data_IF_307899459075
#
_entry.id   IF_307899459075
#
_cell.length_a   1.000
_cell.length_b   1.000
_cell.length_c   1.000
_cell.angle_alpha   90.00
_cell.angle_beta   90.00
_cell.angle_gamma   90.00
#
_symmetry.space_group_name_H-M   'P 1'
#
loop_
_entity.id
_entity.type
_entity.pdbx_description
1 polymer ?
#
# COMPACT_ATOMS: atom_id res chain seq x y z
N UNK A 1 9.68 -20.49 9.15
CA UNK A 1 7.93 -21.33 8.95
C UNK A 1 7.82 -21.87 8.10
N UNK A 2 6.97 -23.01 7.72
CA UNK A 2 6.68 -23.46 6.74
C UNK A 2 5.68 -23.14 6.27
N UNK A 3 5.54 -21.91 5.25
CA UNK A 3 4.14 -21.24 4.55
C UNK A 3 3.56 -22.01 3.57
N UNK A 4 4.13 -22.97 2.86
CA UNK A 4 3.76 -23.68 1.77
C UNK A 4 2.34 -24.55 2.50
N UNK A 5 2.20 -24.68 3.52
CA UNK A 5 1.13 -25.27 3.90
C UNK A 5 0.20 -24.77 3.77
N UNK A 6 -0.04 -23.07 3.87
CA UNK A 6 -1.36 -22.24 3.75
C UNK A 6 -1.73 -22.13 2.23
N UNK A 7 -1.05 -22.83 1.11
CA UNK A 7 -1.53 -22.07 0.51
C UNK A 7 -1.92 -23.37 -1.11
N UNK A 8 -3.17 -23.04 -1.23
CA UNK A 8 -3.55 -24.25 -2.65
C UNK A 8 -2.91 -23.60 -4.00
N UNK A 9 -2.57 -24.50 -4.87
CA UNK A 9 -1.84 -24.53 -5.98
C UNK A 9 -2.58 -23.55 -7.02
N UNK A 10 -2.76 -22.79 -7.85
CA UNK A 10 -3.25 -22.39 -8.92
C UNK A 10 -3.46 -23.31 -9.85
N UNK A 11 -5.11 -23.14 -10.01
CA UNK A 11 -5.51 -24.36 -11.29
C UNK A 11 -5.29 -23.02 -12.95
N UNK A 12 -4.36 -24.29 -13.53
CA UNK A 12 -3.86 -23.15 -14.71
C UNK A 12 -5.06 -23.67 -16.19
N UNK A 13 -6.07 -24.14 -15.81
CA UNK A 13 -6.85 -24.35 -17.19
C UNK A 13 -8.05 -23.02 -16.79
N UNK A 14 -8.21 -22.56 -15.77
CA UNK A 14 -8.88 -21.11 -15.70
C UNK A 14 -8.40 -19.98 -16.87
N UNK A 15 -7.20 -19.93 -16.99
CA UNK A 15 -6.48 -19.05 -17.55
C UNK A 15 -6.44 -18.87 -19.21
N UNK A 16 -6.97 -17.16 -19.44
CA UNK A 16 -6.90 -17.66 -20.96
C UNK A 16 -5.58 -17.64 -21.58
N UNK A 17 -4.55 -17.27 -20.76
CA UNK A 17 -3.23 -17.32 -21.25
C UNK A 17 -2.67 -18.89 -21.27
N UNK A 18 -2.36 -18.91 -22.61
CA UNK A 18 -2.03 -20.14 -23.35
C UNK A 18 -0.50 -20.19 -22.86
N UNK A 19 0.77 -20.35 -22.56
CA UNK A 19 1.95 -20.36 -22.73
C UNK A 19 2.99 -20.42 -24.20
N UNK A 20 1.65 -20.42 -25.39
CA UNK A 20 2.37 -21.02 -26.33
C UNK A 20 2.19 -19.41 -27.52
N UNK A 21 3.96 -19.11 -27.55
CA UNK A 21 4.32 -18.21 -28.61
C UNK A 21 5.03 -17.05 -27.93
N UNK A 22 4.62 -16.44 -26.67
CA UNK A 22 5.33 -15.51 -26.25
C UNK A 22 5.66 -15.39 -24.86
N UNK A 23 7.35 -15.32 -24.88
CA UNK A 23 8.19 -15.62 -23.81
C UNK A 23 7.90 -14.53 -23.43
N UNK A 24 7.81 -13.56 -23.14
CA UNK A 24 7.89 -12.30 -22.54
C UNK A 24 6.47 -11.72 -21.81
N UNK A 25 5.63 -12.49 -21.80
CA UNK A 25 4.27 -12.19 -21.19
C UNK A 25 4.90 -12.26 -19.20
N UNK A 26 3.81 -11.27 -18.58
CA UNK A 26 4.61 -11.81 -16.61
C UNK A 26 3.69 -13.41 -16.76
N UNK A 27 2.94 -14.18 -16.79
CA UNK A 27 2.60 -15.50 -16.79
C UNK A 27 3.64 -16.35 -17.20
N UNK A 28 4.72 -15.91 -17.98
CA UNK A 28 5.75 -16.97 -18.52
C UNK A 28 7.18 -16.99 -17.82
N UNK A 29 7.09 -15.52 -17.05
CA UNK A 29 7.80 -14.86 -16.25
C UNK A 29 8.15 -15.29 -14.89
N UNK A 30 6.72 -15.55 -14.61
CA UNK A 30 6.25 -15.58 -13.04
C UNK A 30 6.61 -17.07 -12.85
N UNK A 31 7.11 -17.52 -11.19
CA UNK A 31 7.33 -19.24 -11.04
C UNK A 31 6.07 -18.92 -9.86
N UNK A 32 5.08 -19.37 -10.62
CA UNK A 32 3.91 -20.14 -9.61
C UNK A 32 3.72 -21.07 -9.17
N UNK A 33 3.18 -21.36 -8.52
CA UNK A 33 2.55 -22.44 -6.85
C UNK A 33 1.75 -23.30 -8.40
N UNK A 34 2.56 -24.34 -8.71
CA UNK A 34 1.32 -24.76 -10.01
C UNK A 34 0.50 -26.31 -10.14
N UNK A 35 1.45 -27.14 -8.28
CA UNK A 35 0.83 -28.33 -8.17
C UNK A 35 1.58 -28.40 -6.54
N UNK A 36 0.90 -29.78 -5.90
CA UNK A 36 1.06 -29.38 -4.38
C UNK A 36 2.45 -30.14 -4.34
N UNK A 37 3.55 -30.45 -5.34
CA UNK A 37 4.82 -31.24 -4.76
C UNK A 37 5.55 -30.36 -5.04
N UNK A 38 5.58 -28.57 -5.75
CA UNK A 38 6.66 -27.70 -5.92
C UNK A 38 6.35 -26.61 -6.10
N UNK A 39 6.09 -26.21 -4.41
CA UNK A 39 6.12 -24.53 -3.92
C UNK A 39 7.14 -24.11 -4.19
N UNK A 40 6.64 -22.60 -5.00
CA UNK A 40 8.07 -21.62 -5.44
C UNK A 40 9.17 -21.67 -4.29
N UNK A 41 10.04 -21.65 -4.98
CA UNK A 41 11.55 -21.09 -3.57
C UNK A 41 11.53 -19.72 -3.38
N UNK A 42 11.88 -19.64 -2.42
CA UNK A 42 11.72 -17.99 -1.95
C UNK A 42 13.18 -17.15 -2.15
N UNK A 43 13.99 -17.54 -2.27
CA UNK A 43 15.27 -17.40 -2.39
C UNK A 43 15.20 -16.93 -3.66
N UNK A 44 16.00 -15.27 -3.70
CA UNK A 44 16.37 -14.76 -4.75
C UNK A 44 14.88 -13.73 -5.91
N UNK A 45 13.78 -14.06 -4.66
CA UNK A 45 12.75 -13.55 -5.32
C UNK A 45 12.57 -11.96 -5.05
N UNK A 46 12.29 -11.33 -5.67
CA UNK A 46 11.93 -9.68 -5.19
C UNK A 46 10.52 -9.39 -4.95
N UNK A 47 9.69 -9.95 -5.47
CA UNK A 47 8.18 -9.59 -5.21
C UNK A 47 7.16 -11.26 -4.89
N UNK A 48 6.04 -11.54 -4.17
CA UNK A 48 5.34 -12.48 -4.05
C UNK A 48 3.78 -12.08 -4.74
N UNK A 49 3.41 -12.75 -5.64
CA UNK A 49 2.24 -12.48 -5.55
C UNK A 49 1.25 -13.47 -4.37
N UNK A 50 0.05 -12.92 -3.72
CA UNK A 50 -0.76 -13.90 -3.14
C UNK A 50 -2.35 -13.38 -3.12
N UNK A 51 -2.74 -14.44 -3.62
CA UNK A 51 -4.25 -14.51 -3.62
C UNK A 51 -4.86 -14.60 -2.27
N UNK A 52 -5.85 -13.89 -2.05
CA UNK A 52 -6.34 -13.62 -0.46
C UNK A 52 -7.98 -14.09 -0.65
N UNK A 53 -8.87 -15.34 -0.39
CA UNK A 53 -10.00 -15.34 -0.94
C UNK A 53 -10.62 -15.40 0.13
N UNK A 54 -10.47 -14.51 1.10
CA UNK A 54 -11.79 -14.08 2.11
C UNK A 54 -12.75 -12.61 2.00
N UNK A 55 -13.80 -12.74 2.39
CA UNK A 55 -14.59 -11.79 2.29
C UNK A 55 -15.52 -11.89 3.23
N UNK A 56 -15.85 -12.84 4.17
CA UNK A 56 -16.92 -12.76 5.45
C UNK A 56 -17.10 -11.94 6.15
N UNK A 57 -16.16 -10.72 6.24
CA UNK A 57 -16.07 -9.45 6.99
C UNK A 57 -16.29 -8.28 5.77
N UNK A 58 -16.97 -8.52 4.82
CA UNK A 58 -16.94 -7.61 3.79
C UNK A 58 -18.48 -7.22 3.93
N UNK A 59 -18.21 -5.65 3.85
CA UNK A 59 -19.91 -5.08 3.71
C UNK A 59 -19.87 -5.11 2.97
N UNK A 60 -21.51 -5.56 2.53
CA UNK A 60 -22.36 -5.23 1.04
C UNK A 60 -21.83 -5.57 0.10
N UNK A 61 -20.58 -6.68 -0.42
CA UNK A 61 -19.20 -6.88 -1.33
C UNK A 61 -19.34 -8.40 -1.22
N UNK A 62 -20.34 -9.26 -0.81
CA UNK A 62 -20.20 -10.31 -0.62
C UNK A 62 -19.63 -10.81 -2.24
N UNK A 63 -18.52 -12.17 -2.70
CA UNK A 63 -18.29 -12.58 -3.68
C UNK A 63 -16.39 -11.91 -4.00
N UNK A 64 -16.38 -11.08 -3.32
CA UNK A 64 -15.24 -10.39 -3.48
C UNK A 64 -14.21 -11.55 -3.40
N UNK A 65 -14.36 -12.89 -2.31
CA UNK A 65 -13.20 -13.71 -2.07
C UNK A 65 -12.79 -14.47 -3.59
N UNK A 66 -13.51 -14.03 -4.42
CA UNK A 66 -13.30 -14.62 -6.01
C UNK A 66 -12.02 -13.87 -6.74
N UNK A 67 -11.97 -12.46 -6.11
CA UNK A 67 -11.03 -11.82 -7.04
C UNK A 67 -9.77 -12.33 -7.47
N UNK A 68 -9.22 -13.16 -6.72
CA UNK A 68 -7.63 -13.18 -7.15
C UNK A 68 -7.04 -13.81 -8.52
N UNK A 69 -8.14 -14.83 -9.00
CA UNK A 69 -7.98 -15.39 -10.19
C UNK A 69 -7.97 -14.84 -11.65
N UNK A 70 -9.61 -14.02 -11.63
CA UNK A 70 -10.06 -13.15 -12.88
C UNK A 70 -8.65 -11.71 -12.65
N UNK A 71 -8.00 -11.47 -11.60
CA UNK A 71 -6.77 -10.50 -11.96
C UNK A 71 -5.82 -11.22 -12.48
N UNK A 72 -5.16 -12.00 -11.81
CA UNK A 72 -4.50 -13.03 -12.57
C UNK A 72 -4.16 -13.01 -13.55
N UNK A 73 -5.75 -13.92 -14.55
CA UNK A 73 -6.08 -13.57 -15.52
C UNK A 73 -5.08 -12.93 -16.47
N UNK A 74 -5.70 -11.64 -16.47
CA UNK A 74 -5.41 -10.75 -17.04
C UNK A 74 -4.12 -9.64 -16.90
N UNK A 75 -3.57 -9.59 -15.78
CA UNK A 75 -1.71 -9.96 -15.43
C UNK A 75 -1.18 -11.11 -16.12
N UNK A 76 -1.13 -12.15 -15.81
CA UNK A 76 -0.25 -12.87 -16.54
C UNK A 76 -0.34 -12.95 -18.00
N UNK A 77 -1.11 -12.25 -19.01
CA UNK A 77 -1.25 -12.10 -20.43
C UNK A 77 -0.79 -10.54 -20.63
N UNK A 78 -0.37 -9.83 -19.15
CA UNK A 78 0.58 -8.60 -20.11
C UNK A 78 1.58 -8.67 -20.42
N UNK A 79 2.58 -8.25 -21.38
CA UNK A 79 3.93 -8.04 -21.27
C UNK A 79 4.53 -7.30 -20.14
N UNK A 80 5.89 -8.17 -19.82
CA UNK A 80 6.99 -7.64 -18.77
C UNK A 80 7.47 -6.24 -19.23
N UNK A 81 7.20 -5.04 -18.75
CA UNK A 81 8.27 -4.10 -18.58
C UNK A 81 9.72 -4.16 -19.26
N UNK A 82 10.62 -3.30 -18.72
CA UNK A 82 12.03 -3.19 -19.18
C UNK A 82 13.17 -4.58 -18.47
N UNK A 83 12.40 -4.78 -17.57
CA UNK A 83 13.29 -5.60 -16.57
C UNK A 83 12.81 -6.66 -16.41
N UNK A 84 13.63 -8.14 -16.51
CA UNK A 84 13.03 -9.62 -16.27
C UNK A 84 12.79 -9.50 -14.57
N UNK A 85 11.78 -9.96 -14.54
CA UNK A 85 10.81 -9.68 -13.21
C UNK A 85 11.91 -10.77 -12.22
N UNK A 86 11.90 -10.94 -11.43
CA UNK A 86 12.17 -11.89 -10.08
C UNK A 86 11.09 -12.15 -9.18
N UNK A 87 9.73 -12.80 -9.86
CA UNK A 87 8.65 -12.76 -9.28
C UNK A 87 7.64 -14.25 -9.21
N UNK A 88 7.76 -14.90 -7.75
CA UNK A 88 6.73 -16.27 -7.49
C UNK A 88 5.22 -15.87 -7.26
N UNK A 89 4.23 -16.29 -7.52
CA UNK A 89 3.03 -16.60 -7.66
C UNK A 89 3.35 -17.73 -6.25
N UNK A 90 2.42 -17.15 -5.22
CA UNK A 90 2.60 -18.07 -3.68
C UNK A 90 1.11 -18.94 -4.03
N UNK A 91 0.19 -18.44 -5.03
CA UNK A 91 -0.60 -19.19 -5.20
C UNK A 91 -2.30 -18.84 -4.19
N UNK A 92 -3.14 -19.33 -4.26
CA UNK A 92 -4.25 -18.85 -2.99
C UNK A 92 -4.37 -19.39 -1.55
N UNK A 93 -4.73 -18.20 -0.97
CA UNK A 93 -4.19 -18.74 0.34
C UNK A 93 -5.60 -19.68 0.69
N UNK A 94 -5.16 -20.80 1.50
CA UNK A 94 -6.27 -21.42 2.07
C UNK A 94 -7.31 -21.02 2.95
N UNK A 95 -8.28 -20.53 2.81
CA UNK A 95 -9.74 -19.96 3.57
C UNK A 95 -9.60 -21.08 5.21
N UNK A 96 -9.33 -20.04 6.04
CA UNK A 96 -9.47 -20.70 7.32
C UNK A 96 -11.03 -20.79 7.83
N UNK A 97 -10.88 -21.90 8.90
CA UNK A 97 -12.27 -22.40 9.44
C UNK A 97 -12.91 -21.02 10.10
N UNK A 98 -12.31 -19.96 10.53
CA UNK A 98 -12.52 -18.79 11.32
C UNK A 98 -11.66 -17.57 10.41
N UNK A 99 -12.31 -16.55 10.71
CA UNK A 99 -11.82 -15.17 9.74
C UNK A 99 -10.52 -15.25 10.26
N UNK A 100 -10.16 -15.37 11.60
CA UNK A 100 -9.19 -15.43 12.68
C UNK A 100 -8.43 -16.38 11.90
N UNK A 101 -8.04 -17.51 11.19
CA UNK A 101 -7.49 -18.47 11.33
C UNK A 101 -6.85 -18.26 9.59
N UNK A 102 -7.66 -17.55 8.90
CA UNK A 102 -7.05 -16.06 7.94
C UNK A 102 -6.22 -15.19 7.99
N UNK A 103 -6.56 -14.45 9.08
CA UNK A 103 -5.65 -13.63 9.23
C UNK A 103 -4.56 -13.91 9.90
N UNK A 104 -4.30 -15.64 10.98
CA UNK A 104 -3.04 -15.61 11.29
C UNK A 104 -2.16 -15.96 9.88
N UNK A 105 -2.44 -16.75 9.02
CA UNK A 105 -1.97 -17.52 7.83
C UNK A 105 -1.29 -16.37 7.25
N UNK A 106 -2.72 -15.15 6.58
CA UNK A 106 -1.94 -14.24 6.15
C UNK A 106 -0.88 -13.32 6.91
N UNK A 107 -0.98 -13.11 8.45
CA UNK A 107 0.10 -12.51 8.90
C UNK A 107 1.10 -13.41 9.01
N UNK A 108 1.44 -14.66 9.19
CA UNK A 108 2.56 -15.64 9.06
C UNK A 108 3.60 -16.02 7.81
N UNK A 109 2.33 -15.31 6.46
CA UNK A 109 3.02 -15.49 5.69
C UNK A 109 3.59 -14.07 5.21
N UNK A 110 3.40 -12.91 5.92
CA UNK A 110 3.46 -11.64 5.33
C UNK A 110 5.12 -11.04 6.17
N UNK A 111 4.86 -11.79 7.18
CA UNK A 111 6.16 -11.28 8.75
C UNK A 111 7.26 -12.47 7.70
N UNK A 112 7.12 -13.76 7.26
CA UNK A 112 7.77 -14.59 6.10
C UNK A 112 8.31 -13.76 4.71
N UNK A 113 7.66 -13.27 4.42
CA UNK A 113 7.88 -12.92 3.44
C UNK A 113 9.06 -11.62 3.84
N UNK A 114 8.69 -10.47 3.86
CA UNK A 114 9.27 -9.30 4.56
C UNK A 114 10.64 -9.63 5.38
N UNK A 115 10.77 -10.88 6.15
CA UNK A 115 11.85 -11.39 6.72
C UNK A 115 12.95 -12.11 5.41
N UNK A 116 12.55 -12.19 4.37
CA UNK A 116 13.38 -12.38 3.34
C UNK A 116 13.40 -11.42 2.40
N UNK A 117 12.98 -10.03 2.36
CA UNK A 117 12.90 -8.67 2.07
C UNK A 117 12.54 -9.16 0.67
N UNK A 118 11.12 -9.69 0.52
CA UNK A 118 10.47 -9.91 -0.48
C UNK A 118 9.04 -9.22 -0.20
N UNK A 119 8.79 -8.67 -1.13
CA UNK A 119 7.25 -7.62 -1.14
C UNK A 119 6.21 -8.33 -1.53
N UNK A 120 5.03 -9.01 -0.57
CA UNK A 120 4.02 -9.23 -0.68
C UNK A 120 3.12 -8.57 -1.43
N UNK A 121 2.87 -8.89 -2.90
CA UNK A 121 1.87 -8.34 -3.40
C UNK A 121 0.18 -8.77 -3.40
N UNK A 122 -0.36 -8.36 -2.27
CA UNK A 122 -2.24 -9.31 -1.33
C UNK A 122 -3.17 -9.05 -2.79
N UNK A 123 -3.47 -9.83 -3.68
CA UNK A 123 -4.45 -9.36 -4.46
C UNK A 123 -5.83 -10.34 -3.06
N UNK A 124 -6.42 -9.36 -2.50
CA UNK A 124 -7.50 -9.93 -1.30
C UNK A 124 -9.20 -9.63 -1.85
N UNK A 125 -9.57 -10.42 -1.05
CA UNK A 125 -10.96 -9.96 -1.13
C UNK A 125 -11.28 -8.64 -0.29
N UNK A 126 -11.76 -8.74 0.94
CA UNK A 126 -12.36 -8.04 1.62
C UNK A 126 -11.34 -6.95 2.27
N UNK A 127 -11.26 -5.53 2.69
CA UNK A 127 -10.58 -4.39 3.03
C UNK A 127 -9.66 -4.49 4.09
N UNK A 128 -10.75 -4.85 5.66
CA UNK A 128 -10.31 -6.13 6.54
C UNK A 128 -8.77 -6.64 6.66
N UNK A 129 -8.44 -6.99 5.42
CA UNK A 129 -7.12 -8.15 5.33
C UNK A 129 -5.88 -7.16 5.67
N UNK A 130 -5.73 -5.89 5.46
CA UNK A 130 -5.27 -5.14 5.90
C UNK A 130 -4.84 -4.84 7.69
N UNK A 131 -5.92 -5.06 8.06
CA UNK A 131 -5.92 -5.72 9.65
C UNK A 131 -4.58 -6.73 9.84
N UNK A 132 -4.26 -7.74 9.11
CA UNK A 132 -3.67 -8.86 9.18
C UNK A 132 -2.52 -8.43 8.72
N UNK A 133 -2.45 -7.59 7.39
CA UNK A 133 -0.82 -7.30 7.25
C UNK A 133 -0.09 -6.44 8.10
N UNK A 134 -0.94 -5.62 8.96
CA UNK A 134 -0.63 -5.40 9.79
C UNK A 134 0.11 -5.27 11.46
N UNK A 135 -0.79 -6.66 11.43
CA UNK A 135 -0.26 -7.75 12.35
C UNK A 135 1.35 -8.24 12.44
N UNK A 136 1.67 -8.52 10.87
CA UNK A 136 2.86 -9.25 10.91
C UNK A 136 3.58 -7.51 10.85
N UNK A 137 3.59 -6.88 11.01
CA UNK A 137 4.87 -5.78 11.51
C UNK A 137 4.50 -5.55 12.77
N UNK A 138 3.81 -5.94 13.20
CA UNK A 138 3.45 -6.23 15.37
C UNK A 138 4.13 -7.16 15.41
N UNK A 139 4.20 -8.29 14.76
CA UNK A 139 4.63 -9.30 15.53
C UNK A 139 5.94 -9.15 15.05
N UNK A 140 6.49 -8.89 14.21
CA UNK A 140 8.14 -8.38 13.91
C UNK A 140 8.64 -6.61 15.15
N UNK A 141 7.71 -6.42 15.70
CA UNK A 141 7.97 -5.68 16.55
C UNK A 141 8.42 -4.04 16.18
N UNK A 142 8.22 -3.77 14.15
CA UNK A 142 8.25 -2.90 13.48
C UNK A 142 7.20 -1.89 13.34
N UNK A 143 7.39 -0.75 13.60
CA UNK A 143 6.19 0.50 13.82
C UNK A 143 6.49 0.84 12.19
N UNK A 144 5.29 1.18 12.06
CA UNK A 144 5.04 1.47 10.51
C UNK A 144 4.23 2.65 9.91
N UNK A 145 4.43 3.17 8.83
CA UNK A 145 3.04 4.05 8.21
C UNK A 145 2.15 3.51 7.44
N UNK A 146 0.65 3.56 7.51
CA UNK A 146 0.03 2.83 6.71
C UNK A 146 -0.36 3.89 5.26
N UNK A 147 -0.75 3.49 3.94
CA UNK A 147 -1.05 5.03 3.41
C UNK A 147 -2.43 3.91 2.48
N UNK A 148 -4.13 4.36 2.98
CA UNK A 148 -4.76 4.07 2.22
C UNK A 148 -5.43 4.29 0.97
N UNK A 149 -5.69 4.18 -0.11
CA UNK A 149 -6.67 5.11 -1.47
C UNK A 149 -7.95 4.52 -0.97
N UNK A 150 -8.47 4.89 -0.58
CA UNK A 150 -10.32 4.58 0.05
C UNK A 150 -11.23 5.88 0.00
N UNK A 151 -12.08 6.00 -0.59
CA UNK A 151 -13.50 7.28 -0.57
C UNK A 151 -13.90 7.20 1.43
N UNK A 152 -13.82 6.96 1.94
CA UNK A 152 -13.94 6.68 3.36
C UNK A 152 -12.57 6.81 4.35
N UNK A 153 -12.95 6.59 5.67
CA UNK A 153 -11.41 6.08 6.68
C UNK A 153 -11.75 5.08 7.25
N UNK A 154 -12.70 4.27 6.74
CA UNK A 154 -13.23 2.69 7.74
C UNK A 154 -12.88 2.86 9.15
N UNK A 155 -13.45 3.42 9.88
CA UNK A 155 -13.59 3.64 11.41
C UNK A 155 -14.27 3.17 12.02
N UNK A 156 -15.78 2.90 11.45
CA UNK A 156 -16.37 1.88 12.09
C UNK A 156 -17.44 2.89 13.32
N UNK A 157 -17.84 2.39 14.09
CA UNK A 157 -18.12 2.18 15.35
C UNK A 157 -17.85 1.69 16.12
N UNK A 158 -17.44 2.10 17.47
CA UNK A 158 -16.49 1.36 19.00
C UNK A 158 -17.16 0.64 19.18
N UNK A 159 -16.92 -0.65 19.69
CA UNK A 159 -17.28 -1.84 19.93
C UNK A 159 -17.59 -2.91 19.14
N UNK A 160 -18.45 -2.41 17.70
CA UNK A 160 -18.39 -3.75 16.46
C UNK A 160 -17.11 -4.51 16.45
N UNK A 161 -17.73 -6.00 15.71
CA UNK A 161 -16.49 -7.10 15.47
C UNK A 161 -15.77 -6.15 14.04
N UNK A 162 -14.78 -6.58 14.03
CA UNK A 162 -13.63 -6.35 12.55
C UNK A 162 -14.68 -6.37 11.69
N UNK A 163 -14.49 -5.18 10.90
CA UNK A 163 -15.06 -5.84 9.06
C UNK A 163 -14.45 -4.79 8.40
N UNK A 164 -14.77 -4.74 6.87
CA UNK A 164 -13.85 -3.76 5.53
C UNK A 164 -14.18 -2.29 5.92
N UNK A 165 -15.25 -2.02 7.16
CA UNK A 165 -15.42 -0.57 7.40
C UNK A 165 -15.08 0.13 8.36
N UNK A 166 -14.51 -0.89 9.26
CA UNK A 166 -14.04 -0.63 10.68
C UNK A 166 -12.84 -0.80 10.79
N UNK A 167 -11.77 -1.52 10.15
CA UNK A 167 -10.47 -2.07 10.16
C UNK A 167 -9.72 -1.10 10.94
N UNK A 168 -9.63 -0.14 10.67
CA UNK A 168 -8.53 1.34 10.69
C UNK A 168 -8.78 1.66 12.24
N UNK A 169 -9.85 1.15 12.85
CA UNK A 169 -9.94 1.78 14.24
C UNK A 169 -9.94 0.43 15.21
N UNK A 170 -10.18 -0.27 14.29
CA UNK A 170 -9.08 -2.12 15.52
C UNK A 170 -7.30 -1.68 14.97
N UNK A 171 -7.21 -1.32 14.39
CA UNK A 171 -5.21 -0.81 14.39
C UNK A 171 -5.40 0.45 15.38
N UNK A 172 -5.68 1.37 15.02
CA UNK A 172 -5.84 2.15 16.21
C UNK A 172 -5.67 2.16 17.50
N UNK A 173 -6.72 1.34 17.76
CA UNK A 173 -6.49 1.24 19.48
C UNK A 173 -6.01 0.08 19.79
N UNK A 174 -5.45 -0.76 19.36
CA UNK A 174 -4.64 -2.03 19.74
C UNK A 174 -3.23 -1.42 20.47
N UNK A 175 -2.90 -2.37 21.13
CA UNK A 175 -2.18 -1.84 22.40
C UNK A 175 -0.99 -3.48 22.55
N UNK A 176 -0.26 -3.11 22.25
CA UNK A 176 1.20 -2.12 22.04
C UNK A 176 0.75 -1.96 20.50
N UNK A 177 1.31 -0.47 20.28
CA UNK A 177 0.43 0.57 19.24
C UNK A 177 1.82 0.44 18.02
N UNK A 178 1.78 0.11 16.94
CA UNK A 178 2.70 -0.21 16.28
C UNK A 178 2.55 0.96 14.77
N UNK A 179 0.99 1.52 14.90
CA UNK A 179 0.80 2.49 13.77
C UNK A 179 1.43 4.33 14.10
N UNK A 180 2.33 4.25 13.43
CA UNK A 180 3.26 5.42 13.51
C UNK A 180 2.10 6.86 12.45
N UNK A 181 1.86 6.62 11.23
CA UNK A 181 1.34 7.47 10.43
C UNK A 181 0.03 6.77 9.71
N UNK A 182 -0.65 6.86 9.60
CA UNK A 182 -1.82 6.68 8.56
C UNK A 182 -2.01 8.37 7.77
N UNK A 183 -2.37 7.56 6.46
CA UNK A 183 -2.39 8.81 5.00
C UNK A 183 -3.80 7.83 4.41
N UNK A 184 -4.49 8.84 4.52
CA UNK A 184 -5.59 8.28 3.92
C UNK A 184 -5.68 9.02 2.16
N UNK A 185 -5.83 8.87 1.35
CA UNK A 185 -5.61 9.50 -0.21
C UNK A 185 -7.03 9.24 -0.77
N UNK A 186 -7.55 9.98 -1.54
CA UNK A 186 -9.19 10.29 -2.37
C UNK A 186 -10.68 10.24 -1.59
N UNK A 187 -10.86 10.34 -0.04
CA UNK A 187 -11.57 10.86 1.01
C UNK A 187 -12.64 11.82 0.13
N UNK A 188 -14.07 11.55 0.94
CA UNK A 188 -15.32 12.16 -0.19
C UNK A 188 -15.63 12.74 1.09
N UNK A 189 -16.01 14.06 0.85
CA UNK A 189 -16.56 14.25 2.26
C UNK A 189 -17.80 14.28 2.60
N UNK A 190 -18.44 13.82 1.61
CA UNK A 190 -20.22 13.78 2.18
C UNK A 190 -20.06 12.29 2.35
N UNK A 191 -18.71 11.37 2.27
CA UNK A 191 -19.38 10.20 2.89
C UNK A 191 -18.38 10.30 4.14
N UNK A 192 -17.83 11.28 5.21
CA UNK A 192 -17.14 10.69 5.94
C UNK A 192 -17.77 11.81 6.90
N UNK A 193 -17.95 11.14 8.04
CA UNK A 193 -18.61 11.83 9.32
C UNK A 193 -17.46 13.11 10.27
N UNK A 194 -18.01 13.64 10.32
CA UNK A 194 -17.29 15.57 10.63
C UNK A 194 -16.30 15.65 12.28
N UNK A 195 -16.97 14.16 12.92
CA UNK A 195 -16.15 14.05 13.97
C UNK A 195 -15.08 12.60 13.52
N UNK A 196 -15.74 11.86 12.45
CA UNK A 196 -14.16 11.23 11.61
C UNK A 196 -12.52 12.24 11.24
N UNK A 197 -13.33 12.92 10.82
CA UNK A 197 -12.23 13.79 10.34
C UNK A 197 -11.71 14.81 11.33
N UNK A 198 -11.95 15.27 12.48
CA UNK A 198 -11.45 14.96 13.59
C UNK A 198 -10.84 14.85 14.41
N UNK A 199 -11.38 13.76 14.31
CA UNK A 199 -10.39 12.67 15.16
C UNK A 199 -8.73 12.34 14.25
N UNK A 200 -9.08 11.97 13.06
CA UNK A 200 -7.93 11.93 11.73
C UNK A 200 -7.15 13.17 12.60
N UNK A 201 -7.76 14.27 12.43
CA UNK A 201 -6.58 15.20 12.80
C UNK A 201 -6.01 15.61 14.19
N UNK A 202 -6.65 15.17 15.10
CA UNK A 202 -6.15 14.93 16.28
C UNK A 202 -5.01 13.85 16.60
N UNK A 203 -5.26 12.92 15.88
CA UNK A 203 -4.20 11.84 15.82
C UNK A 203 -3.18 12.06 14.75
N UNK A 204 -3.15 13.44 14.20
CA UNK A 204 -2.05 13.79 13.31
C UNK A 204 -1.96 13.48 12.43
N UNK A 205 -3.04 12.42 11.61
CA UNK A 205 -3.04 11.69 10.50
C UNK A 205 -3.44 12.52 9.17
N UNK A 206 -2.78 12.14 7.77
CA UNK A 206 -2.92 13.00 6.83
C UNK A 206 -3.79 12.36 6.12
N UNK A 207 -4.63 13.03 5.61
CA UNK A 207 -6.12 13.41 4.92
C UNK A 207 -6.11 14.08 4.16
N UNK A 208 -6.49 13.61 2.74
CA UNK A 208 -6.13 14.00 1.33
C UNK A 208 -7.51 13.85 0.62
N UNK A 209 -8.64 14.96 0.45
CA UNK A 209 -9.86 14.86 -0.45
C UNK A 209 -9.12 14.59 -1.63
N UNK A 210 -10.30 13.79 -2.50
CA UNK A 210 -10.00 13.37 -3.77
C UNK A 210 -9.55 14.74 -4.63
N UNK A 211 -10.03 15.70 -4.56
CA UNK A 211 -10.51 16.67 -5.58
C UNK A 211 -8.53 17.43 -5.70
N UNK A 212 -8.15 17.27 -4.19
CA UNK A 212 -6.98 18.32 -4.02
C UNK A 212 -6.02 16.97 -3.92
N UNK A 213 -6.04 15.75 -4.40
CA UNK A 213 -4.78 14.93 -5.28
C UNK A 213 -4.79 14.95 -6.49
N UNK A 214 -6.19 14.61 -6.93
CA UNK A 214 -6.25 15.26 -8.48
C UNK A 214 -5.84 16.32 -8.97
N UNK A 215 -5.89 17.54 -8.35
CA UNK A 215 -4.78 18.56 -9.04
C UNK A 215 -3.42 18.71 -8.55
N UNK A 216 -3.48 17.99 -7.76
CA UNK A 216 -1.87 18.09 -7.39
C UNK A 216 -1.64 16.32 -7.30
N UNK A 217 -1.61 15.10 -8.03
CA UNK A 217 -1.43 14.60 -8.08
C UNK A 217 -0.02 13.68 -7.49
N UNK A 218 0.84 14.53 -7.85
CA UNK A 218 2.22 14.57 -7.44
C UNK A 218 3.05 14.27 -6.38
N UNK A 219 2.03 14.95 -5.20
CA UNK A 219 2.22 14.91 -3.74
C UNK A 219 2.10 14.04 -3.34
N UNK A 220 1.05 12.57 -4.02
CA UNK A 220 1.33 11.69 -3.65
C UNK A 220 2.14 10.56 -4.01
N UNK A 221 3.37 11.08 -4.35
CA UNK A 221 4.81 10.99 -4.07
C UNK A 221 5.65 10.69 -2.88
N UNK A 222 5.33 11.64 -2.53
CA UNK A 222 6.19 11.59 -1.07
C UNK A 222 5.14 10.97 -0.06
N UNK A 223 4.11 11.34 -0.74
CA UNK A 223 2.94 9.73 0.49
C UNK A 223 3.41 8.36 0.19
N UNK A 224 3.40 7.93 -0.17
CA UNK A 224 3.31 6.78 -0.60
C UNK A 224 4.80 6.44 -0.27
N UNK A 225 5.96 7.39 -1.02
CA UNK A 225 7.42 7.21 0.20
C UNK A 225 7.47 7.06 1.45
N UNK A 226 6.75 7.88 2.14
CA UNK A 226 6.77 7.92 3.49
C UNK A 226 6.30 6.38 3.70
N UNK A 227 5.34 5.66 3.02
CA UNK A 227 4.57 4.54 3.28
C UNK A 227 5.19 3.10 3.83
N UNK A 228 5.04 2.43 4.45
CA UNK A 228 5.65 1.05 4.46
C UNK A 228 4.35 0.05 3.73
N UNK A 229 3.44 -0.04 4.43
CA UNK A 229 1.91 -0.50 3.84
C UNK A 229 1.14 0.76 2.74
N UNK A 230 1.23 -0.24 1.25
CA UNK A 230 0.08 0.42 0.92
C UNK A 230 -1.58 -0.67 0.82
N UNK A 231 -2.91 0.06 0.88
CA UNK A 231 -3.58 -0.22 0.61
C UNK A 231 -4.67 0.69 0.04
N UNK A 232 -5.14 -0.60 -1.24
CA UNK A 232 -6.40 0.18 -2.08
C UNK A 232 -7.53 -0.67 -1.88
N UNK A 233 -8.60 0.11 -1.00
CA UNK A 233 -9.40 -0.30 -1.52
C UNK A 233 -10.17 0.31 -3.57
N UNK A 234 -10.90 -0.98 -4.05
CA UNK A 234 -10.80 -0.37 -5.61
C UNK A 234 -12.07 0.36 -5.44
N UNK A 235 -12.95 0.68 -4.90
CA UNK A 235 -13.93 1.41 -4.59
C UNK A 235 -13.72 3.19 -4.46
N UNK A 236 -12.12 3.58 -4.04
CA UNK A 236 -11.96 4.97 -4.26
C UNK A 236 -11.92 5.08 -6.13
N UNK A 237 -12.02 4.38 -7.14
CA UNK A 237 -11.73 4.32 -8.57
C UNK A 237 -13.10 4.82 -8.64
N UNK A 238 -13.47 5.86 -9.67
CA UNK A 238 -14.86 5.67 -9.84
C UNK A 238 -15.38 4.90 -10.70
N UNK A 239 -16.51 4.05 -11.06
CA UNK A 239 -17.72 2.95 -11.02
C UNK A 239 -17.22 3.17 -12.87
N UNK A 240 -17.61 4.10 -13.46
CA UNK A 240 -16.91 4.32 -14.70
C UNK A 240 -16.19 3.40 -15.68
N UNK A 241 -14.69 3.55 -14.86
CA UNK A 241 -13.28 2.85 -14.60
C UNK A 241 -13.11 1.44 -13.98
N UNK A 242 -13.96 1.47 -12.75
CA UNK A 242 -13.84 0.13 -12.19
C UNK A 242 -15.44 -0.30 -11.54
N UNK A 243 -16.32 -0.70 -12.52
CA UNK A 243 -17.39 -1.27 -11.79
C UNK A 243 -17.76 -2.56 -10.98
N UNK A 244 -16.86 -3.63 -11.02
CA UNK A 244 -16.69 -4.87 -10.13
C UNK A 244 -16.62 -4.65 -8.67
N UNK A 245 -17.10 -3.54 -7.78
CA UNK A 245 -17.25 -3.58 -6.51
C UNK A 245 -18.70 -2.70 -6.17
N UNK A 246 -19.73 -3.77 -5.37
CA UNK A 246 -20.89 -3.31 -5.12
C UNK A 246 -20.78 -1.71 -4.28
N UNK A 247 -19.99 -1.59 -3.50
CA UNK A 247 -19.95 -0.21 -3.06
C UNK A 247 -19.20 0.85 -3.79
N UNK A 248 -19.57 0.51 -5.28
CA UNK A 248 -18.54 1.82 -6.57
C UNK A 248 -19.24 3.01 -6.47
N UNK A 249 -18.62 3.83 -6.69
CA UNK A 249 -18.79 5.51 -6.40
C UNK A 249 -18.90 5.95 -8.18
N UNK A 250 -20.24 7.21 -8.40
CA UNK A 250 -19.79 7.83 -9.60
C UNK A 250 -18.46 8.77 -9.68
N UNK A 251 -18.10 8.81 -8.53
CA UNK A 251 -17.24 9.88 -8.17
C UNK A 251 -15.84 8.92 -7.68
N UNK A 252 -14.34 8.82 -8.18
CA UNK A 252 -13.18 8.68 -7.63
C UNK A 252 -12.23 9.36 -8.69
N UNK A 253 -10.83 8.48 -8.15
CA UNK A 253 -9.79 8.15 -8.81
C UNK A 253 -10.62 7.61 -10.73
N UNK A 254 -10.06 8.65 -11.54
CA UNK A 254 -9.60 7.71 -13.09
C UNK A 254 -8.83 6.71 -12.78
N UNK A 255 -8.68 5.44 -13.76
CA UNK A 255 -8.04 4.74 -14.00
C UNK A 255 -6.62 4.49 -13.72
N UNK A 256 -6.05 5.79 -14.78
CA UNK A 256 -4.62 6.10 -15.05
C UNK A 256 -4.24 6.72 -13.64
N UNK A 257 -4.80 7.59 -13.17
CA UNK A 257 -4.63 8.20 -12.00
C UNK A 257 -3.94 7.84 -11.25
N UNK A 258 -5.03 6.46 -10.30
CA UNK A 258 -4.46 4.50 -9.98
C UNK A 258 -3.32 4.50 -10.08
N UNK A 259 -3.40 3.85 -11.36
CA UNK A 259 -1.91 3.61 -12.29
C UNK A 259 -0.47 4.21 -11.94
N UNK A 260 -1.19 5.77 -11.63
CA UNK A 260 0.25 6.43 -11.27
C UNK A 260 0.77 6.66 -9.96
N UNK A 261 -0.84 6.48 -8.82
CA UNK A 261 -0.13 6.34 -7.45
C UNK A 261 0.39 4.67 -7.48
N UNK A 262 -0.06 3.75 -7.90
CA UNK A 262 0.72 2.64 -7.58
C UNK A 262 1.92 2.54 -8.19
N UNK A 263 2.28 3.06 -9.44
CA UNK A 263 3.70 3.03 -9.77
C UNK A 263 4.93 3.98 -8.60
N UNK A 264 3.96 5.32 -7.96
CA UNK A 264 4.92 5.66 -6.93
C UNK A 264 5.15 5.01 -5.76
N UNK A 265 3.69 4.27 -4.93
CA UNK A 265 4.23 3.37 -4.87
C UNK A 265 5.46 2.06 -4.60
N UNK A 266 5.36 1.51 -5.89
CA UNK A 266 6.51 0.60 -6.34
C UNK A 266 7.69 1.41 -6.35
N UNK A 267 8.12 2.76 -6.74
CA UNK A 267 9.36 3.41 -6.33
C UNK A 267 9.88 3.90 -4.97
N UNK A 268 8.95 3.74 -4.40
CA UNK A 268 9.17 3.45 -2.57
C UNK A 268 10.16 2.81 -2.10
N UNK A 269 11.45 3.25 -1.72
CA UNK A 269 12.23 2.26 -1.14
C UNK A 269 11.63 1.64 -0.04
N UNK A 270 10.71 2.44 0.67
CA UNK A 270 10.42 1.85 2.08
C UNK A 270 8.89 0.90 1.96
N UNK A 271 8.44 0.85 0.84
CA UNK A 271 7.36 0.26 0.72
C UNK A 271 7.56 -0.90 0.86
N UNK A 272 6.95 -2.05 2.06
CA UNK A 272 7.14 -3.45 1.88
C UNK A 272 5.93 -4.22 2.07
N UNK A 273 5.23 -3.56 1.92
CA UNK A 273 3.76 -4.28 1.50
C UNK A 273 2.73 -3.71 0.71
N UNK A 274 1.90 -4.15 -0.54
CA UNK A 274 1.02 -3.77 -1.58
C UNK A 274 -0.04 -4.70 -1.26
N UNK A 275 -1.17 -4.33 -1.37
CA UNK A 275 -2.37 -4.73 -1.64
C UNK A 275 -3.81 -3.96 -1.86
N UNK A 276 -4.57 -5.20 -2.59
CA UNK A 276 -5.42 -4.08 -3.58
C UNK A 276 -6.81 -5.43 -3.48
N UNK A 277 -8.11 -4.15 -2.72
CA UNK A 277 -8.73 -5.32 -2.17
C UNK A 277 -10.23 -4.44 -2.86
N UNK A 278 -11.64 -5.60 -2.86
CA UNK A 278 -12.71 -4.97 -2.47
C UNK A 278 -13.54 -5.30 -4.14
N UNK A 279 -12.24 -5.77 -5.30
CA UNK A 279 -13.08 -6.36 -6.35
C UNK A 279 -13.47 -7.36 -6.08
N UNK A 280 -14.72 -7.47 -6.92
CA UNK A 280 -15.91 -8.56 -6.92
C UNK A 280 -16.40 -8.81 -8.30
N UNK A 281 -15.86 -9.55 -8.98
CA UNK A 281 -16.03 -10.04 -10.53
C UNK A 281 -17.35 -10.48 -10.91
N UNK A 282 -18.16 -10.82 -9.72
CA UNK A 282 -19.37 -11.05 -10.21
C UNK A 282 -20.30 -9.51 -10.57
N UNK A 283 -19.57 -8.51 -10.11
CA UNK A 283 -20.26 -6.94 -10.64
C UNK A 283 -19.58 -6.60 -11.75
N UNK A 284 -18.35 -7.11 -12.09
CA UNK A 284 -17.30 -6.77 -12.99
C UNK A 284 -18.15 -6.46 -14.81
N UNK A 285 -17.74 -5.91 -15.36
CA UNK A 285 -18.57 -6.05 -16.91
C UNK A 285 -17.31 -5.94 -17.61
N UNK A 286 -17.21 -7.14 -18.87
CA UNK A 286 -16.13 -7.77 -19.29
C UNK A 286 -14.65 -7.51 -18.85
N UNK A 287 -14.79 -8.25 -17.62
CA UNK A 287 -13.25 -7.72 -16.61
C UNK A 287 -12.81 -6.08 -16.63
N UNK A 288 -13.57 -5.40 -16.66
CA UNK A 288 -13.11 -4.10 -16.74
C UNK A 288 -11.74 -3.78 -15.55
N UNK A 289 -12.68 -3.93 -14.06
CA UNK A 289 -11.75 -3.73 -13.47
C UNK A 289 -10.91 -4.27 -13.20
N UNK A 290 -11.25 -5.66 -13.46
CA UNK A 290 -9.97 -6.80 -13.21
C UNK A 290 -8.60 -6.45 -14.16
N UNK A 291 -9.04 -6.29 -15.10
CA UNK A 291 -7.53 -5.59 -16.44
C UNK A 291 -6.85 -3.99 -15.78
N UNK A 292 -8.12 -3.36 -14.82
CA UNK A 292 -7.92 -1.59 -14.51
C UNK A 292 -6.46 -2.30 -13.19
N UNK A 293 -7.24 -3.24 -12.11
CA UNK A 293 -6.36 -3.98 -11.37
C UNK A 293 -5.02 -4.43 -11.83
N UNK A 294 -4.96 -5.48 -12.77
CA UNK A 294 -3.72 -6.29 -13.38
C UNK A 294 -2.84 -4.83 -13.51
N UNK A 295 -3.17 -3.53 -14.40
CA UNK A 295 -2.16 -2.69 -14.63
C UNK A 295 -1.40 -1.65 -13.44
N UNK A 296 -2.36 -1.59 -12.36
CA UNK A 296 -2.36 -1.04 -11.20
C UNK A 296 -1.06 -1.97 -10.81
N UNK A 297 -1.35 -3.53 -10.82
CA UNK A 297 -0.12 -4.26 -10.10
C UNK A 297 1.25 -3.89 -10.79
N UNK A 298 0.98 -3.73 -12.50
CA UNK A 298 2.14 -3.88 -13.44
C UNK A 298 2.68 -2.50 -13.30
N UNK A 299 2.30 -1.53 -12.83
CA UNK A 299 2.71 -0.24 -12.85
C UNK A 299 3.90 -0.15 -11.20
N UNK A 300 2.70 -1.05 -10.28
CA UNK A 300 4.02 -0.67 -9.23
C UNK A 300 5.24 -2.29 -9.51
N UNK A 301 4.89 -3.09 -10.04
CA UNK A 301 5.93 -4.37 -10.28
C UNK A 301 7.08 -3.28 -10.79
N UNK A 302 6.65 -2.46 -12.45
CA UNK A 302 7.69 -1.46 -13.06
C UNK A 302 8.36 -0.25 -12.24
N UNK A 303 7.21 0.02 -11.15
CA UNK A 303 7.97 1.32 -10.48
C UNK A 303 8.88 0.41 -9.39
N UNK A 304 8.99 -0.42 -8.67
CA UNK A 304 9.70 -1.61 -8.08
C UNK A 304 11.47 -1.57 -8.97
N UNK A 305 11.25 -1.78 -9.74
CA UNK A 305 12.61 -2.55 -10.47
C UNK A 305 13.18 -0.66 -10.81
N UNK A 306 12.42 0.06 -11.02
CA UNK A 306 13.31 1.52 -10.71
C UNK A 306 13.12 2.13 -9.63
N UNK A 307 13.51 1.42 -9.05
CA UNK A 307 13.65 2.05 -6.91
C UNK A 307 15.02 2.81 -7.43
N UNK A 308 15.55 3.93 -6.92
CA UNK A 308 16.67 4.23 -6.43
C UNK A 308 17.61 4.08 -5.73
N UNK A 309 17.37 3.48 -4.84
CA UNK A 309 17.73 3.11 -3.14
C UNK A 309 18.45 4.59 -2.73
N UNK A 310 17.87 5.48 -2.55
CA UNK A 310 17.99 6.52 -2.25
C UNK A 310 17.46 7.54 -0.79
N UNK A 311 17.15 6.60 -0.11
CA UNK A 311 16.70 6.93 0.81
C UNK A 311 17.85 7.33 1.86
N UNK A 312 17.76 8.83 2.66
CA UNK A 312 18.74 8.93 3.06
C UNK A 312 19.18 8.24 4.67
N UNK A 313 19.96 7.16 4.41
CA UNK A 313 21.21 6.51 5.24
C UNK A 313 22.31 7.25 5.07
N UNK A 314 22.52 8.42 6.03
CA UNK A 314 23.55 8.93 6.54
C UNK A 314 25.22 8.84 5.23
N UNK A 315 25.15 8.70 4.21
CA UNK A 315 25.83 9.30 2.93
C UNK A 315 25.92 10.68 2.75
N UNK A 316 26.31 11.36 3.19
CA UNK A 316 26.10 12.95 3.09
C UNK A 316 26.74 13.63 1.36
N UNK A 317 27.73 12.54 1.15
CA UNK A 317 28.04 12.76 -0.41
C UNK A 317 26.65 12.60 -1.10
N UNK A 318 25.67 12.03 -1.20
CA UNK A 318 24.98 11.81 -2.14
C UNK A 318 23.57 13.17 -2.28
N UNK A 319 23.99 13.54 -1.18
CA UNK A 319 22.72 14.65 -1.23
C UNK A 319 23.32 16.13 -0.83
N UNK A 320 22.39 16.61 -1.35
CA UNK A 320 22.16 17.99 -1.04
C UNK A 320 21.41 18.80 0.01
N UNK A 321 22.16 19.57 1.14
CA UNK A 321 21.17 19.95 2.37
C UNK A 321 20.92 21.29 2.77
N UNK A 322 20.21 21.73 2.55
CA UNK A 322 19.46 22.93 2.77
C UNK A 322 18.95 23.12 4.47
N UNK A 323 19.31 24.77 4.31
CA UNK A 323 19.03 24.66 6.24
C UNK A 323 18.03 26.50 5.47
N UNK A 324 16.98 25.71 5.84
CA UNK A 324 15.83 27.60 6.14
C UNK A 324 15.29 28.10 7.78
N UNK A 325 15.80 29.15 7.46
CA UNK A 325 15.18 29.75 9.08
C UNK A 325 14.04 30.27 8.68
N UNK A 326 13.51 29.78 9.94
CA UNK A 326 11.60 30.36 9.78
C UNK A 326 12.02 31.90 10.81
N UNK A 327 11.50 32.96 10.96
CA UNK A 327 11.56 33.86 11.38
C UNK A 327 10.56 33.66 13.00
N UNK A 328 9.85 33.37 12.92
CA UNK A 328 8.87 32.70 14.23
C UNK A 328 9.26 31.01 14.78
N UNK A 329 10.03 30.42 14.22
CA UNK A 329 10.09 29.35 14.74
C UNK A 329 11.70 29.30 14.88
N UNK A 330 11.73 28.46 16.75
CA UNK A 330 13.02 28.79 17.29
C UNK A 330 13.88 27.34 16.39
N UNK A 331 13.45 26.59 15.49
CA UNK A 331 14.71 25.63 14.85
C UNK A 331 14.53 25.65 13.81
N UNK A 332 15.92 25.31 12.99
CA UNK A 332 15.56 25.75 11.33
C UNK A 332 15.30 24.19 11.08
N UNK A 333 14.57 24.57 9.88
CA UNK A 333 14.03 23.84 8.94
C UNK A 333 15.45 22.89 7.79
N UNK A 334 15.45 22.12 8.40
CA UNK A 334 16.64 21.09 7.30
C UNK A 334 15.80 20.03 6.47
N UNK A 335 16.29 20.39 5.29
CA UNK A 335 15.67 20.09 3.94
C UNK A 335 17.62 19.09 3.15
N UNK A 336 17.27 17.59 2.41
CA UNK A 336 18.00 17.28 1.76
C UNK A 336 17.03 16.41 0.99
N UNK A 337 18.34 16.76 -0.49
CA UNK A 337 17.75 16.65 -1.48
C UNK A 337 18.57 15.60 -2.24
N UNK A 338 18.15 13.87 -3.08
CA UNK A 338 19.34 13.38 -3.54
C UNK A 338 19.52 14.12 -4.80
N UNK A 339 20.67 13.96 -5.14
CA UNK A 339 21.70 14.12 -6.15
C UNK A 339 21.22 13.01 -7.60
N UNK A 340 20.73 11.83 -7.31
CA UNK A 340 20.45 10.49 -7.78
C UNK A 340 18.89 10.63 -8.36
N UNK A 341 17.78 11.19 -7.69
CA UNK A 341 16.41 11.57 -8.04
C UNK A 341 16.42 12.71 -8.07
N UNK A 342 16.50 13.52 -7.56
CA UNK A 342 16.28 14.84 -7.46
C UNK A 342 14.88 14.90 -6.46
N UNK A 343 14.76 13.96 -5.38
CA UNK A 343 13.61 13.57 -4.48
C UNK A 343 14.24 14.42 -3.15
N UNK A 344 13.24 14.90 -2.40
CA UNK A 344 13.00 15.84 -1.29
C UNK A 344 12.91 14.87 0.11
N UNK A 345 13.89 15.05 1.14
CA UNK A 345 13.04 14.67 2.72
C UNK A 345 13.42 15.83 3.62
N UNK A 346 12.49 15.80 4.71
CA UNK A 346 12.56 16.82 5.46
C UNK A 346 13.22 16.29 6.89
N UNK A 347 14.32 16.83 7.78
CA UNK A 347 14.71 16.62 8.63
C UNK A 347 13.74 16.92 10.07
N UNK A 348 12.99 16.47 10.88
CA UNK A 348 12.20 16.41 12.00
C UNK A 348 12.68 16.00 13.61
N UNK A 349 13.21 16.55 14.16
CA UNK A 349 13.39 16.52 15.82
C UNK A 349 12.56 15.46 16.06
N UNK A 350 13.37 14.41 17.10
CA UNK A 350 12.88 13.86 17.67
C UNK A 350 13.69 13.52 18.75
N UNK A 351 12.54 13.47 19.85
CA UNK A 351 13.05 13.40 21.49
C UNK A 351 13.57 12.19 21.68
N UNK A 352 14.83 12.62 22.35
CA UNK A 352 15.97 11.63 22.71
C UNK A 352 15.59 10.12 23.31
N UNK A 353 14.42 9.99 24.08
CA UNK A 353 13.60 8.77 24.80
C UNK A 353 13.50 8.15 23.08
N UNK A 354 12.69 8.76 22.37
CA UNK A 354 12.31 7.51 21.47
C UNK A 354 12.93 7.65 20.16
N UNK A 355 14.09 7.87 20.12
CA UNK A 355 15.08 8.15 18.67
C UNK A 355 15.63 6.56 18.09
N UNK A 356 15.66 5.72 19.07
CA UNK A 356 15.98 4.48 18.71
C UNK A 356 14.60 3.62 17.86
N UNK A 357 13.21 3.81 18.55
CA UNK A 357 11.98 3.66 17.98
C UNK A 357 11.74 4.07 16.75
N UNK A 358 11.80 6.13 16.63
CA UNK A 358 11.62 6.29 15.67
C UNK A 358 12.62 6.52 14.96
N UNK A 359 14.02 5.63 14.53
CA UNK A 359 14.70 6.19 13.93
C UNK A 359 14.32 6.23 12.02
N UNK A 360 13.52 5.54 11.32
CA UNK A 360 13.04 5.51 10.57
C UNK A 360 11.59 6.32 10.08
N UNK A 361 11.65 7.31 10.85
CA UNK A 361 10.69 8.18 10.87
C UNK A 361 10.56 10.14 10.96
N UNK A 362 12.06 10.43 11.35
CA UNK A 362 12.67 11.33 11.63
C UNK A 362 13.05 12.25 10.22
N UNK A 363 13.18 11.41 8.83
CA UNK A 363 13.03 12.38 7.49
C UNK A 363 12.00 11.55 6.45
N UNK A 364 11.42 12.88 6.57
CA UNK A 364 9.60 12.62 6.31
C UNK A 364 10.00 13.18 4.82
N UNK A 365 9.86 12.01 3.86
CA UNK A 365 9.46 12.68 2.43
C UNK A 365 8.88 13.52 1.87
N UNK A 366 9.43 14.77 1.66
CA UNK A 366 8.81 15.73 1.03
C UNK A 366 8.15 16.25 -0.44
N UNK A 367 7.73 17.35 -1.27
CA UNK A 367 8.12 17.48 -2.08
C UNK A 367 8.77 18.87 -2.46
N UNK A 368 9.11 19.55 -3.36
CA UNK A 368 10.16 20.73 -4.02
C UNK A 368 8.92 22.00 -3.18
N UNK A 369 7.86 21.53 -3.04
CA UNK A 369 6.60 23.10 -3.05
C UNK A 369 7.23 22.79 -1.19
N UNK A 370 7.37 21.86 -0.57
CA UNK A 370 7.00 22.25 0.57
C UNK A 370 8.74 23.05 1.36
N UNK A 371 9.58 23.27 0.41
CA UNK A 371 10.98 23.70 0.50
C UNK A 371 10.58 25.00 0.14
N UNK A 372 9.67 25.43 -0.94
CA UNK A 372 9.08 27.37 -1.22
C UNK A 372 8.45 27.65 -0.12
N UNK A 373 7.39 26.39 0.76
CA UNK A 373 6.74 26.79 1.86
C UNK A 373 7.15 27.48 2.51
N UNK A 374 8.98 26.76 3.30
CA UNK A 374 9.75 27.06 3.78
C UNK A 374 10.36 28.38 3.59
N UNK A 375 10.56 28.30 2.71
CA UNK A 375 11.32 29.74 1.88
C UNK A 375 10.71 30.66 2.12
N UNK A 376 8.91 30.57 1.86
CA UNK A 376 8.44 31.70 2.16
C UNK A 376 7.91 31.99 3.62
N UNK A 377 8.74 31.69 4.78
CA UNK A 377 8.56 31.83 5.75
C UNK A 377 7.56 31.32 6.93
N UNK A 378 6.84 30.11 6.03
CA UNK A 378 6.06 29.46 6.65
C UNK A 378 6.62 27.75 6.77
N UNK A 379 5.28 26.80 7.91
CA UNK A 379 6.10 25.61 8.17
C UNK A 379 5.20 24.72 7.41
N UNK A 380 5.82 24.05 5.81
CA UNK A 380 5.28 22.75 5.83
C UNK A 380 4.06 22.14 7.00
N UNK A 381 2.72 21.86 6.09
CA UNK A 381 1.92 20.63 7.37
C UNK A 381 2.41 19.56 7.61
N UNK A 382 3.00 18.80 6.47
CA UNK A 382 4.05 17.65 6.58
C UNK A 382 4.92 17.17 7.67
N UNK A 383 5.87 18.73 7.94
CA UNK A 383 6.69 18.73 8.78
C UNK A 383 5.84 18.82 10.24
N UNK A 384 5.16 19.70 10.49
CA UNK A 384 4.57 20.06 11.56
C UNK A 384 3.48 18.68 12.21
N UNK A 385 2.97 18.20 11.40
CA UNK A 385 2.12 16.54 11.33
C UNK A 385 3.11 15.79 11.89
N UNK A 386 4.37 15.80 11.48
CA UNK A 386 5.48 15.02 11.98
C UNK A 386 6.39 15.10 13.42
N UNK A 387 6.35 16.46 13.14
CA UNK A 387 6.56 16.98 14.67
C UNK A 387 6.17 16.80 16.14
N UNK A 388 4.76 16.97 15.75
CA UNK A 388 3.80 16.95 17.00
C UNK A 388 3.63 15.36 17.06
N UNK A 389 3.88 14.63 16.20
CA UNK A 389 4.01 13.03 16.54
C UNK A 389 4.91 12.78 17.37
N UNK A 390 6.38 12.71 16.85
CA UNK A 390 8.24 12.95 17.52
C UNK A 390 8.12 13.64 18.97
N UNK A 391 7.52 14.37 19.07
CA UNK A 391 7.66 15.72 20.18
C UNK A 391 6.23 14.70 21.51
#
# INVERSE_FOLDING_TARGET
>A
MDISVYFDPLDLTIFDFLPEGDTQRLGNLIVAFRDKEHFPALEEADLAIIGVGEDRNAVTNEGCAEAPDPIRNELYSLFSGTSKPRIIDLGNLKRGHSVDDTYFALTSVVETLIGFNIIPVIIGGSHDLTFAIYKAYESMGQVVNILAADPKFDLGKTGDDIHAQNYLNKIILRQPNYLFNFTNIGYQTYMVDPESIKLMNNLYFDIYRLGNIRDQIEEVEPLTRNADIVSIDIGSVRHSDAPGNYNALPNGFFGDEMCRITRYAGISDKVTSFGIFEYNPSLDVNRQTARLISQMIWYFIEGFYNRKHDHPYREKEDYIKYTVTIRNHHDHLVFYKSKKSDRWWMDVPVKKDFKSVYERHHLVPCSYADYETACNDDIPDRWWQAYQKLM
#
